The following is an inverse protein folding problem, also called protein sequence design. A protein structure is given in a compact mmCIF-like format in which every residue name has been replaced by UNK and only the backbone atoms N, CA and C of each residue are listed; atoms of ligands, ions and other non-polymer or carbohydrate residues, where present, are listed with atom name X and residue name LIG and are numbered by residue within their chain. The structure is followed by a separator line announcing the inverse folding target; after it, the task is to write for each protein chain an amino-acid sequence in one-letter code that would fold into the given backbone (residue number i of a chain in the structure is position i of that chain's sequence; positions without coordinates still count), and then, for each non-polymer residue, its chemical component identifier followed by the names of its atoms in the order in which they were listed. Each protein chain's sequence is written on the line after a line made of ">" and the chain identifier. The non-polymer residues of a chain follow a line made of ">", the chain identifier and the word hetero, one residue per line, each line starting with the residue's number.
data_IF_776788276859
#
_entry.id   IF_776788276859
#
_cell.length_a   1.000
_cell.length_b   1.000
_cell.length_c   1.000
_cell.angle_alpha   90.00
_cell.angle_beta   90.00
_cell.angle_gamma   90.00
#
_symmetry.space_group_name_H-M   'P 1'
#
loop_
_entity.id
_entity.type
_entity.pdbx_description
1 polymer ?
#
# COMPACT_ATOMS: atom_id res chain seq x y z
N UNK A 1 -41.55 -5.34 -8.83
CA UNK A 1 -40.05 -4.49 -8.93
C UNK A 1 -39.95 -2.96 -9.40
N UNK A 2 -39.91 -1.79 -9.22
CA UNK A 2 -40.11 -0.96 -9.26
C UNK A 2 -38.43 -0.48 -9.47
N UNK A 3 -38.27 0.32 -10.38
CA UNK A 3 -36.81 0.43 -10.64
C UNK A 3 -36.85 2.23 -10.23
N UNK A 4 -36.43 2.90 -9.70
CA UNK A 4 -36.25 4.64 -9.65
C UNK A 4 -34.46 4.89 -9.92
N UNK A 5 -34.55 5.84 -11.34
CA UNK A 5 -33.40 6.21 -11.20
C UNK A 5 -32.95 7.34 -10.69
N UNK A 6 -31.67 6.88 -10.24
CA UNK A 6 -31.20 8.09 -9.43
C UNK A 6 -29.79 9.08 -10.09
N UNK A 7 -30.25 10.57 -9.90
CA UNK A 7 -29.53 10.89 -10.73
C UNK A 7 -28.98 12.02 -9.65
N UNK A 8 -27.54 12.29 -9.36
CA UNK A 8 -26.98 13.47 -8.50
C UNK A 8 -27.14 14.55 -8.82
N UNK A 9 -27.24 15.43 -7.66
CA UNK A 9 -27.13 16.97 -9.10
C UNK A 9 -26.15 17.21 -8.79
N UNK A 10 -25.86 18.12 -10.25
CA UNK A 10 -24.51 18.74 -10.21
C UNK A 10 -23.38 19.46 -9.61
N UNK A 11 -23.96 19.46 -8.56
CA UNK A 11 -22.53 20.07 -7.66
C UNK A 11 -21.58 18.70 -7.15
N UNK A 12 -22.40 17.57 -6.71
CA UNK A 12 -21.77 16.36 -6.71
C UNK A 12 -20.47 16.11 -7.28
N UNK A 13 -21.06 16.59 -8.53
CA UNK A 13 -19.64 16.39 -9.53
C UNK A 13 -18.42 17.09 -9.35
N UNK A 14 -18.71 18.32 -8.82
CA UNK A 14 -17.42 19.32 -8.76
C UNK A 14 -16.09 18.89 -8.14
N UNK A 15 -15.11 19.05 -8.85
CA UNK A 15 -14.06 19.08 -8.65
C UNK A 15 -13.33 19.71 -7.16
N UNK A 16 -12.39 19.61 -6.09
CA UNK A 16 -12.26 20.06 -5.11
C UNK A 16 -11.66 21.70 -6.32
N UNK A 17 -12.04 22.75 -5.18
CA UNK A 17 -11.45 23.49 -5.62
C UNK A 17 -9.95 23.80 -5.77
N UNK A 18 -9.06 24.08 -7.08
CA UNK A 18 -7.80 24.71 -7.61
C UNK A 18 -7.38 25.77 -6.06
N UNK A 19 -7.78 26.09 -5.17
CA UNK A 19 -7.08 26.94 -4.51
C UNK A 19 -6.54 26.62 -3.05
N UNK A 20 -6.78 25.30 -2.97
CA UNK A 20 -6.02 24.25 -1.74
C UNK A 20 -4.62 24.14 -2.13
N UNK A 21 -3.57 24.41 -1.62
CA UNK A 21 -2.29 23.89 -1.99
C UNK A 21 -2.11 22.50 -1.62
N UNK A 22 -2.65 21.35 -2.60
CA UNK A 22 -2.64 20.00 -2.61
C UNK A 22 -1.51 19.64 -1.50
N UNK A 23 -1.58 18.29 -0.52
CA UNK A 23 -0.94 18.27 0.03
C UNK A 23 0.51 17.55 -0.60
N UNK A 24 1.37 17.96 -0.04
CA UNK A 24 2.69 17.05 -0.49
C UNK A 24 3.49 15.95 0.14
N UNK A 25 3.65 15.05 -0.22
CA UNK A 25 4.42 13.99 0.02
C UNK A 25 4.74 13.97 1.59
N UNK A 26 5.39 14.79 2.19
CA UNK A 26 6.07 15.64 3.10
C UNK A 26 4.70 16.19 4.13
N UNK A 27 3.84 16.55 3.56
CA UNK A 27 2.96 16.97 4.39
C UNK A 27 1.90 15.98 5.09
N UNK A 28 1.82 15.30 4.11
CA UNK A 28 0.83 13.25 3.87
C UNK A 28 1.63 12.83 5.18
N UNK A 29 2.64 12.75 5.22
CA UNK A 29 3.43 12.08 6.05
C UNK A 29 3.33 12.98 7.17
N UNK A 30 4.00 14.19 7.80
CA UNK A 30 3.52 14.98 8.50
C UNK A 30 2.34 14.61 9.45
N UNK A 31 1.11 14.55 8.57
CA UNK A 31 -0.24 14.42 8.96
C UNK A 31 -0.46 13.27 9.34
N UNK A 32 0.02 12.29 9.02
CA UNK A 32 0.01 11.11 9.34
C UNK A 32 0.97 10.79 11.05
N UNK A 33 1.33 11.55 11.41
CA UNK A 33 2.05 11.78 12.67
C UNK A 33 3.03 10.61 13.02
N UNK A 34 3.83 10.05 11.52
CA UNK A 34 4.63 9.03 11.76
C UNK A 34 5.90 9.78 12.89
N UNK A 35 6.62 9.07 13.52
CA UNK A 35 7.42 9.50 14.09
C UNK A 35 8.64 9.50 13.88
N UNK A 36 9.61 10.13 14.01
CA UNK A 36 10.83 10.52 13.89
C UNK A 36 11.61 9.47 13.45
N UNK A 37 11.39 8.15 14.19
CA UNK A 37 11.95 6.61 14.08
C UNK A 37 11.57 6.31 12.53
N UNK A 38 10.09 6.50 12.23
CA UNK A 38 9.39 5.93 11.36
C UNK A 38 10.11 6.65 9.75
N UNK A 39 10.65 8.05 10.06
CA UNK A 39 11.14 8.67 8.44
C UNK A 39 12.75 8.34 8.99
N UNK A 40 13.28 7.19 9.09
CA UNK A 40 14.41 6.86 8.92
C UNK A 40 14.14 5.12 8.19
N UNK A 41 12.58 4.59 8.01
CA UNK A 41 12.07 3.88 7.65
C UNK A 41 11.63 4.37 6.17
N UNK A 42 11.03 5.32 6.18
CA UNK A 42 11.15 6.03 4.71
C UNK A 42 12.13 6.03 3.84
N UNK A 43 13.74 6.56 3.98
CA UNK A 43 15.00 6.33 3.73
C UNK A 43 15.18 4.55 3.24
N UNK A 44 15.21 3.96 4.03
CA UNK A 44 14.75 2.64 3.83
C UNK A 44 14.18 2.24 3.07
N UNK A 45 12.46 2.35 3.06
CA UNK A 45 11.62 2.08 2.06
C UNK A 45 11.78 2.32 0.69
N UNK A 46 12.65 3.80 0.85
CA UNK A 46 13.09 4.48 -1.06
C UNK A 46 14.19 3.48 -1.13
N UNK A 47 14.98 3.00 -0.47
CA UNK A 47 16.03 2.47 -1.07
C UNK A 47 15.42 1.38 -1.29
N UNK A 48 14.55 0.28 -0.63
CA UNK A 48 14.39 -0.72 -1.27
C UNK A 48 13.67 -0.87 -2.44
N UNK A 49 13.19 0.34 -2.81
CA UNK A 49 12.19 0.24 -3.89
C UNK A 49 13.03 0.96 -4.73
N UNK A 50 14.65 0.96 -4.65
CA UNK A 50 15.23 1.57 -5.42
C UNK A 50 15.35 3.41 -6.04
N UNK A 51 14.24 3.48 -5.26
CA UNK A 51 14.21 5.77 -5.45
C UNK A 51 14.51 6.50 -4.54
N UNK A 52 14.92 7.59 -5.07
CA UNK A 52 15.17 8.88 -4.13
C UNK A 52 13.84 9.37 -3.49
N UNK A 53 13.69 9.45 -2.11
CA UNK A 53 13.05 10.43 -1.70
C UNK A 53 12.15 12.05 -2.92
N UNK A 54 13.03 12.40 -3.46
CA UNK A 54 12.89 13.19 -4.86
C UNK A 54 11.89 12.40 -5.74
N UNK A 55 12.32 11.58 -6.29
CA UNK A 55 11.68 10.50 -7.09
C UNK A 55 10.07 10.33 -6.35
N UNK A 56 10.11 9.74 -5.31
CA UNK A 56 9.05 9.57 -4.77
C UNK A 56 7.68 10.57 -4.40
N UNK A 57 8.25 11.60 -4.03
CA UNK A 57 7.71 13.02 -3.72
C UNK A 57 7.15 13.49 -5.68
N UNK A 58 7.95 12.99 -6.89
CA UNK A 58 7.50 13.85 -8.01
C UNK A 58 6.09 12.53 -8.49
N UNK A 59 6.49 11.34 -8.03
CA UNK A 59 5.56 10.18 -8.36
C UNK A 59 4.41 10.15 -7.73
N UNK A 60 4.34 10.72 -6.15
CA UNK A 60 3.22 11.22 -5.13
C UNK A 60 2.35 12.52 -5.81
N UNK A 61 2.93 13.53 -6.17
CA UNK A 61 2.69 14.65 -7.31
C UNK A 61 1.65 14.03 -8.09
N UNK A 62 2.52 13.37 -9.25
CA UNK A 62 1.66 13.12 -10.69
C UNK A 62 0.46 12.00 -10.41
N UNK A 63 0.63 10.92 -9.34
CA UNK A 63 -0.45 10.35 -8.99
C UNK A 63 -1.50 11.31 -8.35
N UNK A 64 -1.70 12.07 -7.65
CA UNK A 64 -2.03 12.80 -6.93
C UNK A 64 -2.90 13.60 -8.07
N UNK A 65 -2.17 14.46 -8.93
CA UNK A 65 -2.86 15.27 -10.25
C UNK A 65 -3.73 14.72 -10.72
N UNK A 66 -3.15 13.61 -10.84
CA UNK A 66 -4.29 12.82 -12.40
C UNK A 66 -5.36 11.92 -11.32
N UNK A 67 -5.18 11.95 -10.38
CA UNK A 67 -6.20 11.63 -8.97
C UNK A 67 -7.54 12.15 -9.27
N UNK A 68 -7.24 13.76 -9.14
CA UNK A 68 -7.80 15.22 -8.84
C UNK A 68 -8.55 15.38 -10.32
N UNK A 69 -7.70 15.13 -11.16
CA UNK A 69 -8.75 15.44 -12.86
C UNK A 69 -9.21 14.34 -13.63
N UNK A 70 -8.66 13.03 -13.07
CA UNK A 70 -9.89 11.90 -13.86
C UNK A 70 -10.14 11.23 -13.10
N UNK A 71 -10.58 11.32 -11.46
CA UNK A 71 -11.31 10.58 -10.43
C UNK A 71 -13.11 10.69 -11.00
N UNK A 72 -13.20 9.66 -10.91
CA UNK A 72 -15.11 9.21 -10.64
C UNK A 72 -15.13 8.93 -9.37
N UNK A 73 -16.72 9.14 -9.65
CA UNK A 73 -17.52 8.22 -8.16
C UNK A 73 -18.23 7.15 -8.45
N UNK A 74 -18.21 6.37 -8.52
CA UNK A 74 -18.55 4.93 -8.17
C UNK A 74 -19.66 4.92 -7.74
N UNK A 75 -20.57 4.48 -8.18
CA UNK A 75 -21.86 3.92 -8.43
C UNK A 75 -22.45 3.11 -6.89
N UNK A 76 -21.97 2.98 -6.32
CA UNK A 76 -22.22 2.21 -4.68
C UNK A 76 -22.15 3.71 -3.85
N UNK A 77 -21.33 4.33 -3.98
CA UNK A 77 -21.14 5.82 -3.45
C UNK A 77 -22.14 6.90 -4.09
N UNK A 78 -22.60 6.60 -4.85
CA UNK A 78 -23.35 7.60 -5.74
C UNK A 78 -24.71 7.27 -5.52
N UNK A 79 -25.04 6.02 -4.64
CA UNK A 79 -26.41 5.35 -4.18
C UNK A 79 -25.98 6.49 -3.00
N UNK A 80 -25.33 5.76 -2.41
CA UNK A 80 -25.15 6.51 -0.96
C UNK A 80 -25.20 7.94 -0.59
N UNK A 81 -24.93 8.72 -1.84
CA UNK A 81 -24.77 10.46 -1.59
C UNK A 81 -26.57 9.94 -1.93
N UNK A 82 -27.48 9.92 -2.75
CA UNK A 82 -28.67 9.89 -2.88
C UNK A 82 -29.53 9.97 -1.84
N UNK A 83 -28.97 8.50 -0.91
CA UNK A 83 -29.79 8.46 0.15
C UNK A 83 -29.52 9.69 1.13
N UNK A 84 -28.30 9.38 1.72
CA UNK A 84 -27.96 10.69 2.88
C UNK A 84 -28.57 11.96 2.34
N UNK A 85 -29.11 12.52 1.03
CA UNK A 85 -29.29 13.67 0.39
C UNK A 85 -30.98 13.60 0.47
N UNK A 86 -31.57 12.57 0.34
CA UNK A 86 -33.20 12.88 0.00
C UNK A 86 -33.65 11.85 0.86
N UNK A 87 -32.80 11.35 2.11
CA UNK A 87 -33.22 10.38 2.73
C UNK A 87 -34.69 9.08 2.71
N UNK A 88 -35.16 8.80 1.36
CA UNK A 88 -35.70 7.89 1.56
C UNK A 88 -36.02 6.72 2.49
N UNK A 89 -36.87 6.41 2.70
CA UNK A 89 -38.01 5.40 3.34
C UNK A 89 -38.45 4.64 2.47
N UNK A 90 -38.72 2.73 2.54
CA UNK A 90 -37.47 2.13 3.89
C UNK A 90 -35.99 2.72 3.03
N UNK A 91 -35.22 2.65 4.31
CA UNK A 91 -33.71 2.20 3.39
C UNK A 91 -33.31 0.63 2.73
N UNK A 92 -32.55 0.96 1.64
CA UNK A 92 -32.00 -0.26 1.71
C UNK A 92 -30.83 -1.16 2.73
N UNK A 93 -30.77 -2.22 2.66
CA UNK A 93 -29.92 -2.92 3.96
C UNK A 93 -28.62 -3.52 2.79
N UNK A 94 -28.56 -3.37 1.47
CA UNK A 94 -27.17 -3.93 0.86
C UNK A 94 -27.46 -2.63 -0.29
N UNK A 95 -25.92 -2.55 -0.55
CA UNK A 95 -25.34 -1.91 -1.73
C UNK A 95 -24.88 -2.58 -2.38
N UNK A 96 -25.02 -2.80 -3.45
CA UNK A 96 -23.65 -3.28 -4.87
C UNK A 96 -24.07 -3.21 -6.22
N UNK A 97 -22.86 -2.82 -6.82
CA UNK A 97 -23.37 -3.06 -8.74
C UNK A 97 -22.93 -4.32 -8.97
N UNK A 98 -23.07 -4.28 -10.75
CA UNK A 98 -22.88 -5.74 -11.38
C UNK A 98 -21.38 -5.97 -11.30
N UNK A 99 -20.74 -5.28 -10.76
CA UNK A 99 -19.37 -5.58 -10.48
C UNK A 99 -18.90 -5.42 -8.55
N UNK A 100 -17.88 -6.34 -8.10
CA UNK A 100 -17.42 -6.41 -6.94
C UNK A 100 -17.60 -5.28 -6.45
N UNK A 101 -16.92 -4.72 -4.91
CA UNK A 101 -17.36 -3.16 -4.55
C UNK A 101 -15.58 -3.15 -4.93
N UNK A 102 -14.75 -1.90 -4.81
CA UNK A 102 -13.63 -1.49 -4.70
C UNK A 102 -13.30 -2.01 -3.37
N UNK A 103 -11.86 -1.60 -3.13
CA UNK A 103 -11.69 -1.31 -1.52
C UNK A 103 -11.95 0.20 -1.15
N UNK A 104 -12.17 0.86 -1.84
CA UNK A 104 -13.19 2.04 -0.99
C UNK A 104 -14.17 2.43 -1.11
N UNK A 105 -14.83 1.80 -2.32
CA UNK A 105 -15.88 1.49 -1.49
C UNK A 105 -16.88 0.11 -1.05
N UNK A 106 -16.33 -0.81 -0.59
CA UNK A 106 -16.55 -1.51 1.25
C UNK A 106 -16.01 -0.98 2.28
N UNK A 107 -14.73 -0.02 2.50
CA UNK A 107 -14.26 0.76 3.29
C UNK A 107 -14.78 1.86 4.00
N UNK A 108 -15.84 2.57 2.53
CA UNK A 108 -16.47 3.53 2.91
C UNK A 108 -17.98 3.09 3.17
N UNK A 109 -18.95 1.36 2.49
CA UNK A 109 -19.77 1.23 3.21
C UNK A 109 -19.95 0.72 4.62
N UNK A 110 -18.67 0.00 4.97
CA UNK A 110 -18.32 -0.59 6.29
C UNK A 110 -18.32 0.59 7.08
N UNK A 111 -17.70 1.55 6.83
CA UNK A 111 -17.79 2.33 7.91
C UNK A 111 -19.11 3.71 8.33
N UNK A 112 -19.77 3.77 7.26
CA UNK A 112 -21.03 4.22 7.00
C UNK A 112 -22.17 3.14 8.24
N UNK A 113 -21.76 2.17 8.50
CA UNK A 113 -22.68 1.16 9.53
C UNK A 113 -23.88 0.88 9.03
N UNK A 114 -24.69 1.86 7.72
CA UNK A 114 -26.37 1.42 7.60
C UNK A 114 -26.46 0.39 6.77
N UNK A 115 -25.04 -0.15 5.83
CA UNK A 115 -25.44 -0.51 5.42
C UNK A 115 -24.41 -1.42 4.98
N UNK A 116 -24.50 -2.95 3.96
CA UNK A 116 -23.54 -3.83 3.67
C UNK A 116 -23.52 -3.94 2.07
N UNK A 117 -22.40 -4.41 1.72
CA UNK A 117 -21.86 -5.05 0.53
C UNK A 117 -21.63 -6.35 0.57
N UNK A 118 -22.24 -7.56 -0.40
CA UNK A 118 -22.13 -8.78 -0.27
C UNK A 118 -20.76 -9.24 -0.71
N UNK A 119 -19.84 -8.27 -1.66
CA UNK A 119 -18.86 -8.88 -2.39
C UNK A 119 -17.87 -7.94 -2.43
N UNK A 120 -16.72 -7.92 -1.63
CA UNK A 120 -15.58 -7.07 -2.62
C UNK A 120 -14.33 -7.57 -3.25
N UNK A 121 -13.36 -7.27 -3.93
CA UNK A 121 -12.51 -7.83 -4.24
C UNK A 121 -10.76 -7.13 -4.30
N UNK A 122 -11.23 -6.26 -3.02
CA UNK A 122 -10.22 -5.64 -2.00
C UNK A 122 -9.22 -4.95 -3.23
N UNK A 123 -9.08 -4.27 -4.08
CA UNK A 123 -8.29 -3.69 -5.35
C UNK A 123 -8.61 -1.72 -4.94
N UNK A 124 -7.67 -0.98 -4.68
CA UNK A 124 -7.74 0.34 -4.70
C UNK A 124 -7.12 0.71 -6.14
N UNK A 125 -8.42 1.58 -6.38
CA UNK A 125 -8.09 2.31 -7.25
C UNK A 125 -8.18 3.98 -7.96
N UNK A 126 -6.71 4.24 -7.68
CA UNK A 126 -6.62 5.80 -7.78
C UNK A 126 -7.69 6.85 -8.15
N UNK A 127 -8.18 6.41 -9.53
CA UNK A 127 -9.37 7.22 -10.45
C UNK A 127 -10.69 7.00 -9.27
N UNK A 128 -10.62 7.27 -7.95
CA UNK A 128 -11.60 7.36 -7.15
C UNK A 128 -11.86 8.37 -6.15
N UNK A 129 -13.03 9.08 -6.31
CA UNK A 129 -13.25 10.13 -5.46
C UNK A 129 -15.14 10.11 -4.46
N UNK A 130 -14.76 10.96 -3.54
CA UNK A 130 -16.02 11.46 -3.17
C UNK A 130 -16.35 12.03 -3.59
N UNK A 131 -18.26 12.07 -4.19
CA UNK A 131 -18.80 13.36 -4.33
C UNK A 131 -18.67 14.77 -3.24
N UNK A 132 -19.32 15.26 -4.12
CA UNK A 132 -18.40 17.02 -3.48
C UNK A 132 -19.93 17.19 -2.13
N UNK A 133 -19.76 17.37 -1.07
CA UNK A 133 -20.72 17.72 -0.42
C UNK A 133 -20.35 19.24 0.39
N UNK A 134 -21.53 20.35 -0.29
CA UNK A 134 -22.00 21.32 0.28
C UNK A 134 -22.02 21.89 1.63
N UNK A 135 -21.56 21.41 2.88
CA UNK A 135 -21.74 21.32 3.85
C UNK A 135 -20.42 20.52 4.55
N UNK A 136 -19.59 20.73 5.46
CA UNK A 136 -18.49 20.19 6.01
C UNK A 136 -19.45 18.29 6.52
N UNK A 137 -18.93 17.87 6.05
CA UNK A 137 -19.67 16.56 5.84
C UNK A 137 -18.88 15.57 6.91
N UNK A 138 -19.76 15.15 8.47
CA UNK A 138 -19.22 14.32 9.51
C UNK A 138 -18.56 12.98 8.65
N UNK A 139 -19.68 12.42 7.72
CA UNK A 139 -19.13 11.20 6.90
C UNK A 139 -18.06 11.53 5.89
N UNK A 140 -17.44 12.11 5.43
CA UNK A 140 -16.72 12.60 4.85
C UNK A 140 -15.08 12.39 5.59
N UNK A 141 -15.45 13.06 6.72
CA UNK A 141 -14.58 13.73 7.76
C UNK A 141 -14.16 11.84 8.60
N UNK A 142 -15.11 11.28 8.95
CA UNK A 142 -14.63 10.47 9.59
C UNK A 142 -13.98 8.74 8.59
N UNK A 143 -14.73 8.79 7.36
CA UNK A 143 -13.78 8.27 5.82
C UNK A 143 -12.24 8.75 5.88
N UNK A 144 -11.93 10.12 5.42
CA UNK A 144 -10.72 11.01 6.34
C UNK A 144 -10.34 9.85 7.12
N UNK A 145 -10.39 10.61 8.18
CA UNK A 145 -9.76 9.63 9.09
C UNK A 145 -9.84 8.48 9.67
N UNK A 146 -10.72 7.45 8.79
CA UNK A 146 -10.29 6.07 8.86
C UNK A 146 -9.46 5.47 8.19
N UNK A 147 -9.19 6.42 6.56
CA UNK A 147 -7.97 6.09 5.74
C UNK A 147 -6.38 6.41 6.17
N UNK A 148 -6.42 7.57 7.19
CA UNK A 148 -5.23 7.79 7.87
C UNK A 148 -5.24 6.95 8.77
N UNK A 149 -5.78 6.45 9.53
CA UNK A 149 -5.90 4.95 10.68
C UNK A 149 -5.30 3.79 10.03
N UNK A 150 -5.82 3.39 8.58
CA UNK A 150 -5.77 2.43 7.74
C UNK A 150 -4.49 2.39 7.02
N UNK A 151 -3.89 3.88 7.11
CA UNK A 151 -2.11 3.95 6.28
C UNK A 151 -1.98 3.70 7.39
N UNK A 152 -1.72 4.20 8.37
CA UNK A 152 -0.69 4.34 9.60
C UNK A 152 -0.62 2.97 10.11
N UNK A 153 -1.52 2.01 10.44
CA UNK A 153 -1.67 0.67 10.35
C UNK A 153 -0.52 -0.08 9.76
N UNK A 154 -1.00 0.19 8.57
CA UNK A 154 -0.07 -0.94 7.04
C UNK A 154 1.38 -0.13 7.57
N UNK A 155 1.37 1.05 7.54
CA UNK A 155 2.84 1.29 7.37
C UNK A 155 3.59 0.86 8.93
N UNK A 156 2.91 0.98 10.23
CA UNK A 156 3.57 0.42 11.40
C UNK A 156 3.89 -1.44 11.22
N UNK A 157 3.17 -1.96 10.87
CA UNK A 157 2.94 -3.20 10.71
C UNK A 157 4.14 -3.22 9.32
N UNK A 158 4.26 -2.99 8.26
CA UNK A 158 5.82 -2.64 7.49
C UNK A 158 6.73 -2.71 8.12
N UNK A 159 6.94 -1.15 9.09
CA UNK A 159 8.27 -0.87 9.71
C UNK A 159 8.66 -1.78 10.48
N UNK A 160 7.73 -2.76 11.22
CA UNK A 160 7.83 -3.97 12.07
C UNK A 160 8.66 -4.73 11.34
N UNK A 161 8.08 -5.13 10.30
CA UNK A 161 8.59 -6.32 9.67
C UNK A 161 10.09 -5.84 9.10
N UNK A 162 10.37 -4.32 8.70
CA UNK A 162 11.56 -4.23 8.40
C UNK A 162 12.67 -4.46 9.03
N UNK A 163 12.26 -3.82 10.39
CA UNK A 163 13.20 -3.95 11.98
C UNK A 163 13.10 -5.48 12.16
N UNK A 164 12.33 -5.91 12.50
CA UNK A 164 12.49 -7.40 12.42
C UNK A 164 13.62 -8.33 11.47
N UNK A 165 13.29 -7.84 10.21
CA UNK A 165 14.18 -8.58 8.90
C UNK A 165 15.68 -8.24 9.23
N UNK A 166 16.31 -6.84 9.86
CA UNK A 166 17.34 -6.37 9.90
C UNK A 166 18.05 -7.31 11.18
N UNK A 167 17.21 -7.01 12.24
CA UNK A 167 17.32 -7.59 13.15
C UNK A 167 18.17 -9.14 13.48
N UNK A 168 17.26 -10.14 12.38
CA UNK A 168 17.70 -11.41 11.76
C UNK A 168 18.82 -11.45 10.91
N UNK A 169 19.37 -10.38 10.18
CA UNK A 169 20.23 -10.73 9.49
C UNK A 169 21.63 -10.57 10.10
N UNK A 170 21.26 -9.06 10.93
CA UNK A 170 22.54 -9.02 12.28
C UNK A 170 22.89 -10.15 12.45
N UNK A 171 21.80 -10.72 13.74
CA UNK A 171 22.07 -11.99 14.24
C UNK A 171 22.58 -13.08 14.10
N UNK A 172 22.26 -13.27 12.41
CA UNK A 172 23.04 -14.24 11.49
C UNK A 172 24.22 -13.96 10.93
N UNK A 173 24.69 -12.76 11.22
CA UNK A 173 26.25 -12.42 10.85
C UNK A 173 26.69 -12.10 11.90
N UNK A 174 26.37 -11.60 13.17
CA UNK A 174 27.48 -12.52 14.12
C UNK A 174 27.40 -13.94 14.79
N UNK A 175 26.37 -14.82 14.19
CA UNK A 175 26.46 -16.03 14.19
C UNK A 175 27.86 -16.96 13.31
N UNK A 176 27.39 -16.26 12.25
CA UNK A 176 28.38 -16.65 11.02
C UNK A 176 30.12 -16.18 11.47
N UNK A 177 30.21 -15.14 12.27
CA UNK A 177 31.80 -14.33 12.92
C UNK A 177 31.80 -14.75 14.13
N UNK A 178 31.16 -15.09 14.83
CA UNK A 178 31.68 -16.03 16.09
C UNK A 178 31.43 -17.36 15.80
N UNK A 179 30.96 -17.88 14.54
CA UNK A 179 31.24 -19.32 14.24
C UNK A 179 32.85 -19.87 13.63
N UNK A 180 34.04 -19.51 14.94
CA UNK A 180 35.26 -19.81 14.06
C UNK A 180 35.23 -21.19 13.56
N UNK A 181 35.37 -21.12 11.42
CA UNK A 181 35.45 -22.58 10.96
C UNK A 181 36.61 -23.06 11.87
N UNK A 182 36.89 -24.09 12.52
CA UNK A 182 37.56 -25.33 12.59
C UNK A 182 37.35 -25.71 11.44
N UNK A 183 38.21 -26.00 10.20
CA UNK A 183 38.54 -26.81 8.97
C UNK A 183 38.89 -27.92 9.89
N UNK A 184 38.42 -28.68 9.51
CA UNK A 184 39.04 -30.27 10.11
C UNK A 184 40.24 -29.89 9.05
N UNK A 185 41.33 -30.76 10.19
CA UNK A 185 42.60 -30.73 9.68
C UNK A 185 43.17 -32.13 9.25
N UNK A 186 42.94 -32.02 8.22
CA UNK A 186 43.43 -33.49 7.41
C UNK A 186 44.48 -33.16 7.14
N UNK A 187 45.37 -34.89 7.67
CA UNK A 187 46.95 -34.43 8.08
C UNK A 187 47.49 -35.06 5.99
N UNK A 188 48.15 -33.82 6.19
CA UNK A 188 48.93 -34.13 4.88
C UNK A 188 50.71 -34.69 5.84
N UNK A 189 50.21 -35.98 5.61
CA UNK A 189 51.40 -36.94 5.83
C UNK A 189 52.00 -37.10 4.60
N UNK A 190 52.88 -36.06 4.54
CA UNK A 190 54.07 -36.44 3.30
C UNK A 190 54.98 -37.55 3.36
N UNK A 191 55.18 -38.48 2.75
CA UNK A 191 55.89 -39.25 3.14
C UNK A 191 56.94 -39.62 1.42
N UNK A 192 58.11 -39.92 1.32
CA UNK A 192 58.74 -39.62 0.15
C UNK A 192 59.24 -41.04 -0.67
N UNK A 193 59.93 -40.49 -1.67
CA UNK A 193 60.20 -41.36 -2.87
C UNK A 193 59.43 -41.56 -4.07
N UNK A 194 59.57 -41.33 -5.20
CA UNK A 194 61.15 -41.00 -5.84
C UNK A 194 60.81 -40.65 -7.30
N UNK A 195 61.69 -40.07 -8.00
CA UNK A 195 61.90 -39.83 -9.08
C UNK A 195 60.84 -40.32 -10.46
N UNK A 196 60.85 -38.86 -11.47
CA UNK A 196 60.87 -39.18 -12.55
C UNK A 196 60.06 -40.51 -13.22
N UNK A 197 59.35 -40.53 -14.68
CA UNK A 197 59.34 -40.46 -15.96
C UNK A 197 57.87 -39.70 -16.54
N UNK A 198 58.27 -39.57 -17.98
CA UNK A 198 57.47 -38.76 -19.34
C UNK A 198 56.05 -39.61 -19.78
N UNK A 199 55.36 -38.83 -20.06
CA UNK A 199 54.91 -38.72 -21.60
C UNK A 199 53.18 -39.55 -20.91
N UNK A 200 52.12 -38.46 -21.87
CA UNK A 200 51.08 -38.42 -22.59
C UNK A 200 50.29 -39.62 -22.82
N UNK A 201 48.91 -39.91 -23.64
CA UNK A 201 47.59 -38.81 -23.15
C UNK A 201 46.72 -39.92 -23.91
N UNK A 202 45.80 -39.85 -23.46
CA UNK A 202 43.91 -40.19 -23.75
C UNK A 202 43.78 -41.86 -23.87
N UNK A 203 42.38 -41.63 -23.28
CA UNK A 203 41.46 -42.44 -24.20
C UNK A 203 40.38 -42.68 -22.96
N UNK A 204 39.34 -41.54 -23.37
CA UNK A 204 37.90 -42.06 -23.53
C UNK A 204 37.10 -43.83 -23.29
N UNK A 205 36.18 -43.19 -22.48
CA UNK A 205 34.82 -44.38 -22.65
C UNK A 205 34.48 -45.15 -21.48
N UNK A 206 33.76 -45.71 -20.88
CA UNK A 206 32.05 -45.41 -20.59
C UNK A 206 31.85 -45.45 -19.66
#
# INVERSE_FOLDING_TARGET
>A
MQTVLVSLPQYAFRGAPTERPYSTLSSVLARLNMKRQHRRGFGQIWRLFGISELEASDRFAKQRDKTMSEAKIHAEIQVIFYIETIGPQPLPRVICSSKDACFLCNAFIAMHGKFHTPRHHGRLYPGWRLPHFPQPSDLERRFIQMLDNHAKDKYDLNIADIEFNAEQLERRERYCAGAQWRVPNEQLRVSSIGQVDHCTPRADAR
#
